data_IF_099413384173
#
_entry.id   IF_099413384173
#
_cell.length_a   1.000
_cell.length_b   1.000
_cell.length_c   1.000
_cell.angle_alpha   90.00
_cell.angle_beta   90.00
_cell.angle_gamma   90.00
#
_symmetry.space_group_name_H-M   'P 1'
#
loop_
_entity.id
_entity.type
_entity.pdbx_description
1 polymer ?
#
# COMPACT_ATOMS: atom_id res chain seq x y z
N UNK A 1 -18.73 -11.82 -9.93
CA UNK A 1 -19.62 -10.71 -9.67
C UNK A 1 -18.51 -9.35 -10.16
N UNK A 2 -17.23 -10.08 -11.00
CA UNK A 2 -16.46 -8.83 -11.83
C UNK A 2 -15.91 -7.81 -10.67
N UNK A 3 -15.79 -7.87 -9.53
CA UNK A 3 -15.18 -7.01 -8.59
C UNK A 3 -14.06 -6.59 -8.27
N UNK A 4 -13.63 -5.45 -8.65
CA UNK A 4 -12.12 -5.36 -8.38
C UNK A 4 -11.80 -5.14 -6.84
N UNK A 5 -10.61 -5.50 -6.12
CA UNK A 5 -10.97 -4.86 -4.88
C UNK A 5 -8.88 -4.75 -4.68
N UNK A 6 -8.83 -3.75 -4.12
CA UNK A 6 -7.19 -3.11 -4.01
C UNK A 6 -7.30 -2.81 -2.88
N UNK A 7 -5.59 -3.80 -2.28
CA UNK A 7 -5.05 -3.50 -1.01
C UNK A 7 -3.58 -4.21 -0.69
N UNK A 8 -3.25 -3.75 0.19
CA UNK A 8 -1.66 -4.30 0.57
C UNK A 8 -1.74 -6.11 0.59
N UNK A 9 -1.10 -6.80 0.24
CA UNK A 9 -0.85 -8.23 0.43
C UNK A 9 0.11 -8.36 1.57
N UNK A 10 -1.10 -8.97 2.74
CA UNK A 10 -0.41 -9.28 4.25
C UNK A 10 0.44 -10.76 3.96
N UNK A 11 -0.51 -11.46 3.24
CA UNK A 11 0.14 -13.22 3.29
C UNK A 11 -0.06 -13.37 1.86
N UNK A 12 0.49 -14.47 1.31
CA UNK A 12 0.61 -14.72 0.19
C UNK A 12 1.01 -15.89 -0.58
N UNK A 13 1.23 -17.38 0.74
CA UNK A 13 2.13 -18.50 0.78
C UNK A 13 1.47 -18.74 -0.60
N UNK A 14 2.61 -19.83 -1.53
CA UNK A 14 2.20 -21.03 -2.22
C UNK A 14 1.00 -21.81 -2.28
N UNK A 15 1.65 -22.52 -1.12
CA UNK A 15 1.44 -23.23 -0.37
C UNK A 15 -0.61 -23.02 -0.13
N UNK A 16 -0.94 -22.09 0.56
CA UNK A 16 -2.10 -21.93 1.19
C UNK A 16 -2.90 -21.48 -0.67
N UNK A 17 -4.48 -21.76 -0.52
CA UNK A 17 -5.67 -21.66 -1.32
C UNK A 17 -6.27 -20.27 -1.27
N UNK A 18 -5.62 -19.23 -0.27
CA UNK A 18 -5.80 -18.01 0.51
C UNK A 18 -5.12 -16.88 -0.04
N UNK A 19 -5.49 -15.86 -0.13
CA UNK A 19 -5.29 -14.45 -0.16
C UNK A 19 -5.13 -13.76 0.97
N UNK A 20 -4.45 -13.03 1.60
CA UNK A 20 -5.20 -12.29 2.55
C UNK A 20 -4.57 -10.66 2.22
N UNK A 21 -5.80 -9.53 1.79
CA UNK A 21 -5.46 -8.06 1.83
C UNK A 21 -5.77 -7.28 2.54
N UNK A 22 -4.45 -6.36 2.92
CA UNK A 22 -5.36 -5.16 4.18
C UNK A 22 -6.14 -4.28 3.29
N UNK A 23 -7.16 -4.04 2.67
CA UNK A 23 -7.89 -3.17 2.15
C UNK A 23 -7.87 -1.30 2.88
N UNK A 24 -8.17 -1.83 4.03
CA UNK A 24 -7.96 -0.18 4.93
C UNK A 24 -6.78 0.27 5.41
N UNK A 25 -6.21 1.09 4.79
CA UNK A 25 -4.65 1.59 5.40
C UNK A 25 -4.79 2.00 7.10
N UNK A 26 -6.14 2.60 7.72
CA UNK A 26 -6.28 3.11 8.84
C UNK A 26 -6.57 1.70 10.08
N UNK A 27 -7.27 0.50 9.46
CA UNK A 27 -7.12 -1.30 10.10
C UNK A 27 -6.96 -1.66 9.30
N UNK A 28 -5.22 -2.30 9.64
CA UNK A 28 -4.25 -3.19 8.86
C UNK A 28 -4.76 -4.46 9.55
N UNK A 29 -5.32 -4.27 10.65
CA UNK A 29 -5.39 -5.91 11.03
C UNK A 29 -6.84 -6.26 10.93
N UNK A 30 -7.60 -5.44 9.90
CA UNK A 30 -8.70 -6.10 9.04
C UNK A 30 -8.10 -6.56 7.83
N UNK A 31 -8.87 -7.92 7.73
CA UNK A 31 -7.95 -8.37 6.83
C UNK A 31 -9.38 -8.99 5.42
N UNK A 32 -9.35 -8.95 4.53
CA UNK A 32 -10.07 -9.43 3.59
C UNK A 32 -9.50 -10.83 3.03
N UNK A 33 -10.24 -11.72 3.04
CA UNK A 33 -9.65 -12.81 3.01
C UNK A 33 -10.44 -13.29 1.78
N UNK A 34 -9.70 -13.88 0.68
CA UNK A 34 -10.06 -14.60 -0.86
C UNK A 34 -9.56 -15.21 -1.25
N UNK A 35 -10.31 -16.74 -1.37
CA UNK A 35 -9.87 -18.02 -2.37
C UNK A 35 -8.79 -17.68 -3.67
N UNK A 36 -8.07 -17.85 -3.80
CA UNK A 36 -7.39 -17.84 -4.77
C UNK A 36 -7.47 -18.75 -5.91
N UNK A 37 -8.65 -19.36 -5.95
CA UNK A 37 -9.40 -20.44 -6.87
C UNK A 37 -10.70 -18.95 -7.39
N UNK A 38 -10.79 -18.02 -6.78
CA UNK A 38 -12.15 -17.09 -7.10
C UNK A 38 -11.30 -15.83 -8.13
N UNK A 39 -10.03 -15.87 -8.03
CA UNK A 39 -9.10 -14.80 -8.37
C UNK A 39 -8.57 -15.01 -10.48
N UNK A 40 -9.71 -14.35 -11.12
CA UNK A 40 -9.35 -14.14 -12.31
C UNK A 40 -7.80 -13.62 -12.75
N UNK A 41 -7.71 -12.79 -12.17
CA UNK A 41 -6.18 -12.34 -12.43
C UNK A 41 -5.59 -11.23 -11.13
N UNK A 42 -4.95 -10.63 -11.16
CA UNK A 42 -4.60 -9.46 -10.31
C UNK A 42 -3.16 -8.76 -10.98
N UNK A 43 -2.58 -7.50 -10.79
CA UNK A 43 -1.63 -6.82 -11.12
C UNK A 43 -1.12 -5.70 -10.26
N UNK A 44 -0.10 -5.15 -10.12
CA UNK A 44 0.08 -4.18 -9.23
C UNK A 44 -0.55 -2.63 -9.84
N UNK A 45 -0.53 -1.92 -8.55
CA UNK A 45 -1.49 -0.89 -9.10
C UNK A 45 -0.44 0.02 -9.42
N UNK A 46 -0.64 0.34 -10.66
CA UNK A 46 -0.45 1.86 -10.88
C UNK A 46 -0.17 2.93 -10.34
N UNK A 47 -1.55 3.49 -9.36
CA UNK A 47 -1.33 4.24 -8.30
C UNK A 47 -1.04 4.24 -7.08
N UNK A 48 -0.62 5.14 -6.69
CA UNK A 48 0.65 4.97 -5.36
C UNK A 48 -0.77 5.44 -4.52
N UNK A 49 -0.05 4.23 -3.42
CA UNK A 49 -0.95 4.14 -1.95
C UNK A 49 -1.07 5.33 -1.65
N UNK A 50 0.29 6.64 -1.46
CA UNK A 50 0.16 7.77 -0.77
C UNK A 50 -1.50 8.83 -0.59
N UNK A 51 -1.55 9.17 0.10
CA UNK A 51 -2.59 10.66 0.09
C UNK A 51 -2.75 11.47 -1.27
N UNK A 52 -3.56 12.01 -1.58
CA UNK A 52 -3.51 13.55 -2.05
C UNK A 52 -3.00 13.78 -1.19
N UNK A 53 -2.05 15.34 -1.48
CA UNK A 53 -2.10 16.66 -0.31
C UNK A 53 -1.59 16.36 0.75
N UNK A 54 -0.49 15.13 0.54
CA UNK A 54 0.57 15.12 1.48
C UNK A 54 1.63 15.89 2.60
N UNK A 55 1.66 16.95 0.49
CA UNK A 55 2.88 17.80 0.77
C UNK A 55 2.39 19.46 1.20
N UNK A 56 1.10 19.31 1.00
CA UNK A 56 0.26 21.13 0.85
C UNK A 56 0.46 21.28 2.48
N UNK A 57 0.98 20.76 3.25
CA UNK A 57 1.21 21.49 4.53
C UNK A 57 2.37 22.08 4.81
N UNK A 58 3.72 21.64 3.78
CA UNK A 58 4.59 21.79 3.94
C UNK A 58 5.08 22.87 3.27
N UNK A 59 6.10 23.83 3.78
CA UNK A 59 7.28 24.56 3.18
C UNK A 59 7.74 24.31 2.23
N UNK A 60 8.54 25.30 1.53
CA UNK A 60 9.20 24.97 0.38
C UNK A 60 10.55 24.32 1.13
N UNK A 61 10.87 24.42 2.29
CA UNK A 61 11.93 24.44 3.22
C UNK A 61 12.53 22.96 3.47
N UNK A 62 10.66 22.56 3.99
CA UNK A 62 10.29 21.62 4.52
C UNK A 62 10.52 20.34 3.75
N UNK A 63 9.94 21.01 2.58
CA UNK A 63 9.97 19.42 1.38
C UNK A 63 11.74 19.18 1.28
N UNK A 64 12.40 20.18 1.11
CA UNK A 64 13.55 20.12 0.92
C UNK A 64 14.55 19.54 2.10
N UNK A 65 13.83 19.46 3.17
CA UNK A 65 14.44 18.56 4.03
C UNK A 65 13.57 17.44 4.46
N UNK A 66 12.51 17.26 3.92
CA UNK A 66 12.30 16.02 3.61
C UNK A 66 12.26 14.83 2.66
N UNK A 67 12.77 15.40 1.18
CA UNK A 67 14.03 15.14 0.22
C UNK A 67 15.08 14.52 0.53
N UNK A 68 15.96 15.57 1.37
CA UNK A 68 17.40 14.96 1.55
C UNK A 68 16.97 14.05 2.87
N UNK A 69 16.21 14.00 3.57
CA UNK A 69 16.04 12.74 4.42
C UNK A 69 15.88 11.61 3.91
N UNK A 70 14.56 11.16 2.93
CA UNK A 70 14.77 10.50 2.11
C UNK A 70 15.55 9.93 1.63
N UNK A 71 16.55 10.76 0.88
CA UNK A 71 18.14 10.09 -0.02
C UNK A 71 19.11 9.62 0.98
N UNK A 72 18.84 10.20 2.21
CA UNK A 72 19.51 9.52 3.38
C UNK A 72 19.58 8.49 3.37
N UNK A 73 18.01 7.62 3.15
CA UNK A 73 17.35 6.34 3.27
C UNK A 73 17.03 6.64 4.81
N UNK A 74 16.72 7.70 4.71
CA UNK A 74 15.38 7.88 6.74
C UNK A 74 16.39 8.12 7.94
N UNK A 75 17.77 8.02 7.61
CA UNK A 75 18.94 9.19 8.67
C UNK A 75 18.39 10.02 8.84
N UNK A 76 18.25 10.63 10.01
CA UNK A 76 18.81 12.14 10.56
C UNK A 76 19.97 12.24 11.01
N UNK A 77 20.55 13.66 10.18
CA UNK A 77 21.48 13.86 10.82
C UNK A 77 21.69 13.49 12.47
#
# INVERSE_FOLDING_TARGET
>A
DGSVIQGRIVQNDFRESKLSLSTNPFAPAELVIIPKSEIQGWEESPISPMPPALLDTLTKEEIGDLLAFLLSGGKTK
#
